data_IF_666930055927
#
_entry.id   IF_666930055927
#
_cell.length_a   1.000
_cell.length_b   1.000
_cell.length_c   1.000
_cell.angle_alpha   90.00
_cell.angle_beta   90.00
_cell.angle_gamma   90.00
#
_symmetry.space_group_name_H-M   'P 1'
#
loop_
_entity.id
_entity.type
_entity.pdbx_description
1 polymer ?
#
# COMPACT_ATOMS: atom_id res chain seq x y z
N UNK A 1 -19.30 11.37 -3.60
CA UNK A 1 -18.31 11.21 -4.74
C UNK A 1 -17.50 10.38 -4.45
N UNK A 2 -17.22 8.97 -4.92
CA UNK A 2 -16.32 7.74 -4.45
C UNK A 2 -15.95 7.40 -6.30
N UNK A 3 -14.75 7.89 -5.92
CA UNK A 3 -13.56 6.99 -6.94
C UNK A 3 -13.03 5.62 -6.11
N UNK A 4 -13.93 4.46 -6.88
CA UNK A 4 -13.95 3.56 -5.44
C UNK A 4 -13.33 2.06 -5.72
N UNK A 5 -13.50 1.50 -7.43
CA UNK A 5 -12.87 0.21 -7.42
C UNK A 5 -11.70 -0.53 -6.98
N UNK A 6 -10.78 0.32 -7.52
CA UNK A 6 -9.46 -0.12 -6.76
C UNK A 6 -8.50 0.59 -5.51
N UNK A 7 -9.45 1.62 -5.06
CA UNK A 7 -9.00 1.70 -3.80
C UNK A 7 -9.79 1.55 -2.98
N UNK A 8 -10.90 0.52 -3.05
CA UNK A 8 -11.74 0.15 -1.93
C UNK A 8 -10.94 -1.20 -2.10
N UNK A 9 -10.60 -2.00 -2.83
CA UNK A 9 -9.98 -3.21 -3.56
C UNK A 9 -8.58 -3.10 -2.41
N UNK A 10 -7.62 -2.32 -2.73
CA UNK A 10 -6.88 -2.00 -1.95
C UNK A 10 -7.12 -1.93 -0.28
N UNK A 11 -7.92 -1.62 0.16
CA UNK A 11 -8.86 -1.05 1.42
C UNK A 11 -8.87 -2.29 1.92
N UNK A 12 -9.19 -3.36 1.25
CA UNK A 12 -10.24 -4.66 1.51
C UNK A 12 -8.76 -5.60 1.45
N UNK A 13 -7.99 -6.14 0.63
CA UNK A 13 -6.36 -6.32 1.02
C UNK A 13 -5.64 -5.61 2.26
N UNK A 14 -5.84 -4.72 2.04
CA UNK A 14 -5.08 -4.44 3.25
C UNK A 14 -5.84 -4.37 4.54
N UNK A 15 -7.39 -4.54 5.00
CA UNK A 15 -7.81 -5.16 6.08
C UNK A 15 -7.44 -6.75 6.09
N UNK A 16 -7.54 -7.72 5.41
CA UNK A 16 -7.59 -8.69 5.51
C UNK A 16 -5.87 -9.28 5.91
N UNK A 17 -5.17 -8.58 5.24
CA UNK A 17 -3.57 -8.47 5.72
C UNK A 17 -3.14 -8.04 7.08
N UNK A 18 -3.96 -7.30 7.24
CA UNK A 18 -3.32 -6.72 8.62
C UNK A 18 -4.26 -7.83 9.94
N UNK A 19 -5.73 -8.06 9.31
CA UNK A 19 -6.03 -8.70 10.25
C UNK A 19 -5.41 -10.41 10.44
N UNK A 20 -4.55 -10.75 9.08
CA UNK A 20 -3.79 -11.85 9.25
C UNK A 20 -2.35 -11.56 10.04
N UNK A 21 -2.27 -10.44 10.03
CA UNK A 21 -0.62 -10.42 10.89
C UNK A 21 -0.45 -9.94 12.22
N UNK A 22 -2.27 -9.35 12.55
CA UNK A 22 -2.32 -8.42 13.71
C UNK A 22 -1.03 -7.34 13.70
N UNK A 23 -0.76 -6.89 12.40
CA UNK A 23 -0.07 -5.60 12.61
C UNK A 23 -0.82 -4.64 11.75
N UNK A 24 -0.61 -3.24 12.06
CA UNK A 24 -1.22 -1.98 11.09
C UNK A 24 -0.33 -1.57 10.15
N UNK A 25 0.65 -2.47 9.94
CA UNK A 25 1.43 -1.90 8.94
C UNK A 25 1.68 -2.53 7.68
N UNK A 26 1.63 -2.95 6.84
CA UNK A 26 1.28 -4.00 5.97
C UNK A 26 2.23 -3.20 4.28
N UNK A 27 3.02 -4.64 3.64
CA UNK A 27 4.27 -3.80 2.73
C UNK A 27 3.48 -3.75 1.55
N UNK A 28 3.62 -2.49 1.12
CA UNK A 28 3.31 -2.58 -0.80
C UNK A 28 3.23 -4.30 -1.43
N UNK A 29 4.38 -4.98 -1.03
CA UNK A 29 4.54 -6.32 -2.31
C UNK A 29 3.99 -7.08 -1.68
N UNK A 30 2.97 -7.09 -0.50
CA UNK A 30 1.87 -8.09 -0.03
C UNK A 30 0.33 -7.87 -0.61
N UNK A 31 0.09 -6.25 -0.64
CA UNK A 31 -0.89 -5.49 -1.37
C UNK A 31 -0.82 -6.00 -3.06
N UNK A 32 0.42 -5.83 -3.64
CA UNK A 32 0.26 -5.69 -4.90
C UNK A 32 0.32 -7.23 -5.19
N UNK A 33 1.30 -8.05 -4.41
CA UNK A 33 0.75 -9.72 -4.71
C UNK A 33 -0.48 -10.54 -4.48
N UNK A 34 -1.43 -9.47 -3.38
CA UNK A 34 -2.95 -9.79 -3.19
C UNK A 34 -4.21 -9.63 -4.25
N UNK A 35 -3.35 -8.75 -5.84
CA UNK A 35 -4.26 -7.60 -6.23
C UNK A 35 -3.49 -7.88 -7.66
N UNK A 36 -2.26 -8.91 -8.12
CA UNK A 36 -1.85 -9.23 -9.11
C UNK A 36 -2.90 -8.97 -10.02
N UNK A 37 -3.93 -9.28 -10.39
CA UNK A 37 -4.75 -9.26 -11.39
C UNK A 37 -5.41 -7.71 -11.68
N UNK A 38 -4.71 -6.85 -10.83
CA UNK A 38 -4.90 -5.43 -11.27
C UNK A 38 -3.46 -4.71 -12.05
N UNK A 39 -3.74 -3.91 -12.97
CA UNK A 39 -2.61 -2.96 -13.56
C UNK A 39 -1.64 -2.42 -12.50
N UNK A 40 -0.60 -2.74 -12.90
CA UNK A 40 1.03 -1.47 -11.88
C UNK A 40 0.26 -0.06 -11.61
N UNK A 41 -0.23 0.27 -12.88
CA UNK A 41 0.00 1.56 -12.78
C UNK A 41 -1.37 2.16 -12.32
N UNK A 42 -2.61 1.70 -12.09
CA UNK A 42 -3.99 1.77 -11.42
C UNK A 42 -3.80 1.33 -10.00
N UNK A 43 -3.19 0.16 -9.86
CA UNK A 43 -2.33 0.57 -8.08
C UNK A 43 -1.99 1.51 -7.80
N UNK A 44 -1.02 2.00 -8.54
CA UNK A 44 0.26 3.31 -7.80
C UNK A 44 -1.03 4.47 -8.12
N UNK A 45 -1.83 5.14 -9.05
CA UNK A 45 -3.36 5.85 -9.00
C UNK A 45 -3.68 6.00 -8.01
N UNK A 46 -4.30 4.75 -7.16
CA UNK A 46 -5.21 4.27 -6.29
C UNK A 46 -4.37 4.23 -4.88
N UNK A 47 -3.22 4.05 -4.60
CA UNK A 47 -2.81 3.86 -3.78
C UNK A 47 -1.98 6.00 -3.43
N UNK A 48 -1.81 6.47 -4.36
CA UNK A 48 -1.59 8.23 -3.87
C UNK A 48 -3.12 8.80 -4.03
N UNK A 49 -3.90 8.44 -4.58
CA UNK A 49 -4.84 9.01 -3.90
C UNK A 49 -5.62 8.93 -2.45
N UNK A 50 -5.19 7.33 -2.06
CA UNK A 50 -5.80 6.99 -0.54
C UNK A 50 -4.08 7.29 0.30
N UNK A 51 -3.04 7.60 -0.45
CA UNK A 51 -2.30 8.53 0.69
C UNK A 51 -2.46 10.52 1.01
N UNK A 52 -3.98 10.38 0.15
CA UNK A 52 -4.22 12.08 0.71
C UNK A 52 -5.25 12.02 1.79
N UNK A 53 -5.64 10.91 2.03
CA UNK A 53 -6.81 11.01 3.13
C UNK A 53 -5.73 10.92 4.62
N UNK A 54 -6.30 11.67 5.53
CA UNK A 54 -5.91 11.45 6.71
C UNK A 54 -5.51 10.61 7.66
N UNK A 55 -6.43 9.30 7.23
CA UNK A 55 -6.46 8.03 7.96
C UNK A 55 -5.51 7.54 7.20
N UNK A 56 -4.59 7.58 6.03
CA UNK A 56 -4.01 6.47 5.18
C UNK A 56 -2.29 7.26 5.68
N UNK A 57 -1.67 6.38 5.65
CA UNK A 57 -0.01 6.77 6.12
C UNK A 57 0.72 5.31 4.95
N UNK A 58 1.48 6.20 3.94
CA UNK A 58 2.06 5.63 3.39
C UNK A 58 3.88 5.86 3.63
N UNK A 59 4.36 5.23 4.09
CA UNK A 59 5.92 4.89 4.61
C UNK A 59 6.98 4.24 4.19
N UNK A 60 8.31 4.97 3.70
CA UNK A 60 9.43 3.99 3.79
C UNK A 60 9.72 3.20 4.54
N UNK A 61 10.14 1.64 4.66
CA UNK A 61 10.48 0.45 5.29
C UNK A 61 11.75 1.15 6.30
N UNK A 62 11.45 0.66 7.59
CA UNK A 62 12.40 1.54 8.37
C UNK A 62 13.57 1.41 8.53
N UNK A 63 13.95 -0.08 7.89
CA UNK A 63 15.38 -0.62 8.15
C UNK A 63 15.46 -0.88 6.43
N UNK A 64 15.72 -0.06 5.35
CA UNK A 64 16.20 -0.48 4.10
C UNK A 64 16.90 -1.06 3.68
N UNK A 65 17.87 -1.41 4.49
CA UNK A 65 19.15 -1.89 4.19
C UNK A 65 18.64 -3.66 4.04
N UNK A 66 17.02 -3.79 4.86
CA UNK A 66 16.40 -5.64 4.54
C UNK A 66 15.69 -5.58 3.17
N UNK A 67 15.57 -4.36 2.80
CA UNK A 67 14.71 -4.49 1.63
C UNK A 67 15.32 -5.38 0.20
N UNK A 68 14.49 -6.27 0.22
CA UNK A 68 14.64 -7.38 -1.06
C UNK A 68 14.66 -6.84 -2.39
N UNK A 69 15.14 -7.30 -3.60
CA UNK A 69 14.36 -6.68 -5.08
C UNK A 69 13.14 -6.70 -5.01
N UNK A 70 12.13 -7.20 -4.77
CA UNK A 70 10.90 -7.44 -4.65
C UNK A 70 10.23 -6.43 -3.67
N UNK A 71 11.21 -5.92 -2.90
CA UNK A 71 10.26 -4.94 -2.16
C UNK A 71 10.56 -3.71 -2.81
N UNK A 72 11.18 -3.42 -3.81
CA UNK A 72 12.36 -1.83 -4.36
C UNK A 72 11.28 -1.99 -5.53
N UNK A 73 11.30 -3.30 -6.22
CA UNK A 73 10.39 -2.96 -7.40
C UNK A 73 8.78 -3.06 -6.63
N UNK A 74 8.14 -3.34 -5.64
CA UNK A 74 7.16 -3.13 -5.17
C UNK A 74 6.90 -1.71 -4.57
N UNK A 75 7.71 -0.89 -4.25
CA UNK A 75 7.98 0.34 -3.78
C UNK A 75 6.68 1.64 -4.68
N UNK A 76 6.05 2.54 -3.95
CA UNK A 76 5.72 3.64 -4.66
C UNK A 76 6.85 4.98 -4.52
N UNK A 77 6.83 5.59 -5.66
CA UNK A 77 7.27 6.88 -5.68
C UNK A 77 6.28 7.71 -5.41
N UNK A 78 6.61 8.48 -4.44
CA UNK A 78 5.02 9.36 -4.13
C UNK A 78 5.98 10.43 -2.93
N UNK A 79 5.96 11.40 -3.38
CA UNK A 79 6.81 12.79 -2.44
C UNK A 79 7.94 13.16 -2.11
N UNK A 80 8.45 12.73 -3.40
CA UNK A 80 10.13 12.51 -3.67
C UNK A 80 10.41 11.70 -3.07
N UNK A 81 10.50 10.56 -2.62
CA UNK A 81 10.41 9.15 -2.09
C UNK A 81 9.58 7.86 -2.49
N UNK A 82 10.68 6.84 -2.14
CA UNK A 82 10.09 5.40 -2.41
C UNK A 82 9.60 4.93 -0.83
N UNK A 83 8.04 4.95 -1.32
CA UNK A 83 7.56 4.43 0.14
C UNK A 83 7.07 3.00 -0.15
N UNK A 84 6.81 2.25 0.89
CA UNK A 84 7.22 0.56 0.82
C UNK A 84 5.92 0.08 1.48
N UNK A 85 5.48 0.68 2.67
CA UNK A 85 4.26 0.08 3.70
C UNK A 85 2.98 1.00 3.30
N UNK A 86 2.15 0.65 3.93
CA UNK A 86 0.60 1.03 4.23
C UNK A 86 0.17 0.57 5.26
N UNK A 87 -0.46 2.24 6.32
CA UNK A 87 -1.45 1.91 7.16
C UNK A 87 -2.34 2.79 6.73
N UNK A 88 -3.46 2.33 7.53
CA UNK A 88 -5.11 2.79 7.31
C UNK A 88 -5.38 2.25 8.48
N UNK A 89 -5.94 3.66 9.56
CA UNK A 89 -5.85 4.06 10.89
C UNK A 89 -7.66 4.10 10.25
N UNK A 90 -8.58 2.70 10.23
CA UNK A 90 -9.84 2.21 10.72
C UNK A 90 -10.26 2.75 12.05
N UNK A 91 -11.03 3.44 12.20
CA UNK A 91 -12.11 4.74 12.85
C UNK A 91 -11.93 3.65 14.73
#
# INVERSE_FOLDING_TARGET
>A
MITIATEARIVDAYTRLAAETGRSWVSLTAIRRALADLPRDEQDRALRELARCTDVRIVPWENQKTLTTEDQDAALWYGDQWKHCISISLW
#
